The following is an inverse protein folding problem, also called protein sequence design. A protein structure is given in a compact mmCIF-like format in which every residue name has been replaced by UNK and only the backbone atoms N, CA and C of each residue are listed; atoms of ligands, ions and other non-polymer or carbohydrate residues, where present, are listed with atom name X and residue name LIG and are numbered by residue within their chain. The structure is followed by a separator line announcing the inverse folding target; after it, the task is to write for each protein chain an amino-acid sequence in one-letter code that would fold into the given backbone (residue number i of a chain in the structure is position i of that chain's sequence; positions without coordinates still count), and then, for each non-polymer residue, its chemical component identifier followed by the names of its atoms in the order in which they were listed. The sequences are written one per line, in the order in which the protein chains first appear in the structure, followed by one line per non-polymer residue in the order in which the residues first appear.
data_IF_008834368877
#
_entry.id   IF_008834368877
#
_cell.length_a   1.000
_cell.length_b   1.000
_cell.length_c   1.000
_cell.angle_alpha   90.00
_cell.angle_beta   90.00
_cell.angle_gamma   90.00
#
_symmetry.space_group_name_H-M   'P 1'
#
loop_
_entity.id
_entity.type
_entity.pdbx_description
1 polymer ?
#
# COMPACT_ATOMS: atom_id res chain seq x y z
N UNK A 1 -53.49 -47.08 -23.47
CA UNK A 1 -51.97 -46.72 -24.30
C UNK A 1 -51.78 -44.97 -23.77
N UNK A 2 -51.96 -44.36 -22.78
CA UNK A 2 -51.60 -42.92 -22.75
C UNK A 2 -50.62 -42.74 -21.48
N UNK A 3 -50.25 -43.96 -20.46
CA UNK A 3 -49.65 -43.99 -19.32
C UNK A 3 -48.43 -43.68 -19.35
N UNK A 4 -48.03 -44.36 -20.57
CA UNK A 4 -46.34 -44.35 -20.67
C UNK A 4 -45.58 -43.35 -21.20
N UNK A 5 -46.72 -42.63 -22.10
CA UNK A 5 -46.55 -41.43 -23.27
C UNK A 5 -46.35 -40.16 -22.11
N UNK A 6 -46.54 -39.82 -20.80
CA UNK A 6 -46.65 -39.20 -19.48
C UNK A 6 -45.47 -38.65 -19.10
N UNK A 7 -45.47 -39.93 -18.58
CA UNK A 7 -43.73 -40.59 -18.05
C UNK A 7 -42.52 -40.34 -18.38
N UNK A 8 -42.36 -40.39 -20.12
CA UNK A 8 -41.62 -40.08 -20.93
C UNK A 8 -41.26 -38.47 -20.83
N UNK A 9 -42.64 -38.00 -20.82
CA UNK A 9 -42.81 -36.49 -20.89
C UNK A 9 -42.21 -35.73 -19.75
N UNK A 10 -42.51 -36.47 -18.55
CA UNK A 10 -42.29 -35.66 -17.26
C UNK A 10 -40.84 -35.85 -17.02
N UNK A 11 -40.04 -36.82 -17.38
CA UNK A 11 -38.71 -37.22 -17.10
C UNK A 11 -38.02 -36.53 -18.63
N UNK A 12 -38.79 -36.03 -19.27
CA UNK A 12 -37.76 -35.23 -20.81
C UNK A 12 -37.85 -33.67 -19.58
N UNK A 13 -38.96 -33.22 -19.31
CA UNK A 13 -38.93 -32.19 -18.63
C UNK A 13 -37.88 -31.90 -16.93
N UNK A 14 -38.00 -32.86 -16.29
CA UNK A 14 -36.89 -32.50 -15.54
C UNK A 14 -35.43 -32.87 -15.81
N UNK A 15 -34.84 -33.51 -17.10
CA UNK A 15 -34.06 -33.50 -17.32
C UNK A 15 -33.64 -31.80 -17.76
N UNK A 16 -34.43 -31.23 -18.34
CA UNK A 16 -34.39 -29.49 -19.22
C UNK A 16 -34.51 -29.10 -17.88
N UNK A 17 -35.46 -29.44 -16.76
CA UNK A 17 -35.17 -28.32 -15.88
C UNK A 17 -33.75 -28.59 -14.73
N UNK A 18 -33.14 -29.65 -15.04
CA UNK A 18 -31.69 -29.89 -14.48
C UNK A 18 -30.61 -29.22 -15.20
N UNK A 19 -30.66 -29.41 -16.68
CA UNK A 19 -29.92 -28.45 -17.52
C UNK A 19 -29.62 -27.02 -17.16
N UNK A 20 -31.04 -26.47 -17.31
CA UNK A 20 -31.39 -24.96 -17.03
C UNK A 20 -30.61 -24.71 -15.19
N UNK A 21 -30.77 -25.21 -14.34
CA UNK A 21 -30.57 -24.64 -13.37
C UNK A 21 -28.91 -24.78 -13.16
N UNK A 22 -28.25 -26.08 -14.35
CA UNK A 22 -26.67 -26.30 -14.42
C UNK A 22 -25.93 -24.68 -14.64
N UNK A 23 -26.89 -24.43 -15.99
CA UNK A 23 -26.65 -23.41 -17.38
C UNK A 23 -26.35 -21.91 -16.42
N UNK A 24 -28.00 -21.97 -15.51
CA UNK A 24 -27.81 -20.76 -14.55
C UNK A 24 -27.17 -20.44 -13.40
N UNK A 25 -26.47 -21.90 -12.65
CA UNK A 25 -25.52 -21.71 -11.96
C UNK A 25 -23.79 -21.93 -12.25
N UNK A 26 -23.61 -21.57 -14.07
CA UNK A 26 -22.76 -21.96 -15.03
C UNK A 26 -22.72 -20.29 -15.10
N UNK A 27 -23.72 -19.47 -15.82
CA UNK A 27 -23.99 -18.62 -15.74
C UNK A 27 -23.43 -16.85 -14.66
N UNK A 28 -24.31 -17.40 -13.41
CA UNK A 28 -23.66 -16.87 -12.17
C UNK A 28 -22.16 -16.86 -11.87
N UNK A 29 -21.39 -18.10 -12.12
CA UNK A 29 -20.15 -18.47 -11.63
C UNK A 29 -19.45 -17.31 -12.95
N UNK A 30 -19.47 -17.50 -14.14
CA UNK A 30 -18.87 -16.59 -15.39
C UNK A 30 -18.59 -14.92 -14.94
N UNK A 31 -20.09 -14.51 -14.49
CA UNK A 31 -20.91 -13.38 -13.71
C UNK A 31 -19.36 -13.16 -12.99
N UNK A 32 -19.11 -13.51 -12.13
CA UNK A 32 -18.74 -13.03 -10.99
C UNK A 32 -17.33 -13.43 -11.07
N UNK A 33 -16.90 -13.90 -11.69
CA UNK A 33 -15.70 -14.04 -12.39
C UNK A 33 -14.98 -13.03 -13.20
N UNK A 34 -16.28 -12.79 -14.14
CA UNK A 34 -15.86 -11.32 -15.13
C UNK A 34 -16.19 -9.84 -14.04
N UNK A 35 -16.72 -9.89 -13.13
CA UNK A 35 -16.26 -8.73 -12.04
C UNK A 35 -15.20 -8.85 -11.30
N UNK A 36 -14.76 -10.00 -10.61
CA UNK A 36 -13.51 -9.94 -10.27
C UNK A 36 -12.51 -9.31 -11.02
N UNK A 37 -12.24 -9.64 -12.66
CA UNK A 37 -11.40 -9.44 -13.68
C UNK A 37 -11.90 -8.09 -13.94
N UNK A 38 -12.89 -7.28 -13.90
CA UNK A 38 -13.19 -6.05 -13.70
C UNK A 38 -12.11 -5.05 -12.79
N UNK A 39 -12.99 -5.98 -11.49
CA UNK A 39 -11.62 -4.99 -10.16
C UNK A 39 -10.43 -4.98 -10.51
N UNK A 40 -9.75 -6.13 -10.78
CA UNK A 40 -8.52 -6.07 -11.28
C UNK A 40 -7.55 -5.45 -12.14
N UNK A 41 -8.24 -5.25 -13.40
CA UNK A 41 -7.96 -4.35 -14.80
C UNK A 41 -7.87 -2.68 -13.64
N UNK A 42 -9.07 -2.44 -12.93
CA UNK A 42 -9.43 -1.17 -12.38
C UNK A 42 -7.99 -0.94 -11.74
N UNK A 43 -7.53 -2.03 -10.68
CA UNK A 43 -6.46 -1.57 -9.96
C UNK A 43 -5.00 -1.73 -10.77
N UNK A 44 -4.68 -2.63 -11.97
CA UNK A 44 -3.53 -2.65 -12.34
C UNK A 44 -3.86 -0.73 -13.30
N UNK A 45 -4.52 -0.46 -13.96
CA UNK A 45 -4.77 0.98 -14.33
C UNK A 45 -4.51 1.98 -13.71
N UNK A 46 -4.89 1.89 -11.76
CA UNK A 46 -4.58 2.96 -11.02
C UNK A 46 -3.13 2.87 -10.61
N UNK A 47 -2.56 1.33 -10.36
CA UNK A 47 -1.15 1.50 -10.40
C UNK A 47 -0.07 2.10 -11.56
N UNK A 48 -0.87 1.67 -12.31
CA UNK A 48 -0.19 2.03 -13.84
C UNK A 48 0.12 3.71 -13.54
N UNK A 49 -0.93 4.25 -13.43
CA UNK A 49 -0.97 6.00 -13.78
C UNK A 49 -0.28 6.38 -12.30
N UNK A 50 -0.30 6.04 -11.34
CA UNK A 50 0.49 6.14 -10.16
C UNK A 50 2.03 6.53 -10.43
N UNK A 51 2.45 5.38 -11.20
CA UNK A 51 3.66 5.12 -11.35
C UNK A 51 4.20 6.64 -12.92
N UNK A 52 3.38 6.48 -14.01
CA UNK A 52 3.10 7.56 -14.56
C UNK A 52 3.32 8.41 -14.62
N UNK A 53 2.30 9.39 -13.22
CA UNK A 53 2.25 10.53 -12.38
C UNK A 53 3.53 10.84 -12.21
N UNK A 54 3.92 9.73 -11.36
CA UNK A 54 5.76 9.81 -10.35
C UNK A 54 6.73 9.91 -11.46
N UNK A 55 6.96 9.27 -12.32
CA UNK A 55 7.83 9.70 -13.63
C UNK A 55 7.63 10.80 -14.69
N UNK A 56 6.80 11.51 -14.07
CA UNK A 56 5.91 12.93 -14.69
C UNK A 56 6.55 14.02 -13.82
N UNK A 57 6.12 13.87 -12.90
CA UNK A 57 6.72 14.66 -11.64
C UNK A 57 8.17 14.72 -11.29
N UNK A 58 8.61 13.72 -10.91
CA UNK A 58 9.65 13.37 -10.09
C UNK A 58 10.72 13.88 -11.48
N UNK A 59 12.52 14.66 -11.07
CA UNK A 59 13.44 14.96 -11.74
C UNK A 59 14.57 14.89 -10.95
N UNK A 60 15.52 14.07 -11.75
CA UNK A 60 16.97 14.40 -10.73
C UNK A 60 17.51 15.43 -10.55
N UNK A 61 18.08 15.59 -9.10
CA UNK A 61 18.09 16.71 -8.40
C UNK A 61 17.26 17.35 -8.18
N UNK A 62 16.02 17.64 -8.18
CA UNK A 62 14.97 17.86 -7.33
C UNK A 62 15.24 17.80 -5.64
N UNK A 63 14.68 18.92 -5.13
CA UNK A 63 15.13 18.61 -3.56
C UNK A 63 13.86 17.70 -2.99
N UNK A 64 14.88 17.07 -1.73
CA UNK A 64 13.77 16.28 -1.53
C UNK A 64 12.52 16.66 -0.64
N UNK A 65 12.30 17.73 -0.35
CA UNK A 65 11.14 18.25 0.30
C UNK A 65 10.13 18.55 -1.09
N UNK A 66 10.78 18.55 -2.16
CA UNK A 66 9.56 18.88 -3.73
C UNK A 66 9.31 17.40 -3.96
N UNK A 67 10.59 16.45 -4.32
CA UNK A 67 10.40 14.80 -4.38
C UNK A 67 9.31 14.61 -3.48
N UNK A 68 9.00 14.27 -1.79
CA UNK A 68 8.25 14.17 -1.06
C UNK A 68 7.16 14.43 -1.03
N UNK A 69 6.68 15.95 -1.17
CA UNK A 69 5.28 16.21 -1.79
C UNK A 69 4.89 15.93 -2.89
N UNK A 70 5.35 15.87 -3.99
CA UNK A 70 4.83 14.98 -5.39
C UNK A 70 4.82 13.75 -5.17
N UNK A 71 5.23 12.90 -4.45
CA UNK A 71 5.14 11.64 -4.17
C UNK A 71 3.95 11.74 -2.96
N UNK A 72 3.35 12.33 -2.44
CA UNK A 72 2.07 12.43 -1.54
C UNK A 72 0.96 12.61 -2.50
N UNK A 73 1.18 14.36 -3.33
CA UNK A 73 0.30 14.02 -4.08
C UNK A 73 -0.13 13.12 -5.25
N UNK A 74 0.78 12.11 -5.03
CA UNK A 74 0.18 11.09 -6.20
C UNK A 74 -0.26 10.00 -5.66
N UNK A 75 -0.11 9.07 -4.55
CA UNK A 75 -0.28 8.45 -4.04
C UNK A 75 -0.81 8.56 -2.95
N UNK A 76 -1.11 9.84 -1.83
CA UNK A 76 -2.12 9.87 -1.22
C UNK A 76 -4.09 8.92 -0.95
N UNK A 77 -4.48 9.95 -1.65
CA UNK A 77 -5.40 9.61 -1.92
C UNK A 77 -6.15 8.28 -2.54
N UNK A 78 -5.15 7.86 -4.08
CA UNK A 78 -5.64 6.54 -4.80
C UNK A 78 -4.98 5.73 -3.99
N UNK A 79 -3.74 5.50 -2.39
CA UNK A 79 -3.62 4.28 -1.93
C UNK A 79 -4.43 4.24 -0.50
N UNK A 80 -5.48 5.44 -0.13
CA UNK A 80 -5.98 5.56 0.80
C UNK A 80 -4.98 5.51 1.80
N UNK A 81 -4.77 6.67 1.73
CA UNK A 81 -3.55 6.09 2.78
C UNK A 81 -3.91 7.38 4.18
N UNK A 82 -3.91 7.01 5.10
CA UNK A 82 -3.87 7.43 6.92
C UNK A 82 -2.89 8.55 7.00
N UNK A 83 -1.50 7.93 7.08
CA UNK A 83 -0.61 9.05 7.51
C UNK A 83 0.50 8.70 6.03
N UNK A 84 1.66 9.34 5.83
CA UNK A 84 2.49 9.43 4.93
C UNK A 84 3.51 9.86 5.84
N UNK A 85 5.07 9.36 5.48
CA UNK A 85 5.85 10.65 5.71
C UNK A 85 7.37 10.18 4.97
N UNK A 86 8.01 11.16 4.08
CA UNK A 86 9.49 10.55 4.11
C UNK A 86 10.62 11.25 5.05
N UNK A 87 11.55 10.42 5.52
CA UNK A 87 12.89 10.72 6.52
C UNK A 87 14.03 10.26 5.38
N UNK A 88 14.45 11.37 6.11
CA UNK A 88 16.08 11.80 5.17
C UNK A 88 17.53 10.64 7.02
N UNK A 89 18.35 10.20 6.54
CA UNK A 89 19.37 9.83 7.42
C UNK A 89 20.51 10.34 7.78
N UNK A 90 21.13 11.06 8.40
CA UNK A 90 22.31 11.43 8.46
C UNK A 90 23.09 10.28 9.29
N UNK A 91 23.57 9.84 9.11
CA UNK A 91 24.97 8.85 9.66
C UNK A 91 25.81 9.44 10.49
N UNK A 92 25.99 10.73 10.01
CA UNK A 92 27.32 10.88 10.51
C UNK A 92 27.01 11.99 11.77
N UNK A 93 25.83 12.56 11.60
CA UNK A 93 25.23 13.05 12.65
C UNK A 93 24.41 12.47 13.27
N UNK A 94 24.56 11.18 13.51
CA UNK A 94 23.43 10.26 14.05
C UNK A 94 21.61 10.83 14.47
N UNK A 95 21.26 11.18 13.07
CA UNK A 95 20.06 11.92 12.63
C UNK A 95 18.90 11.33 11.83
N UNK A 96 17.65 11.50 12.04
CA UNK A 96 16.64 10.63 11.46
C UNK A 96 15.86 12.16 11.32
N UNK A 97 16.04 13.05 10.41
CA UNK A 97 14.96 14.39 10.14
C UNK A 97 13.71 14.05 8.80
N UNK A 98 12.84 14.61 9.53
CA UNK A 98 11.26 14.18 8.54
C UNK A 98 11.21 15.19 7.98
N UNK A 99 11.49 15.26 6.49
CA UNK A 99 11.48 15.70 5.36
C UNK A 99 9.83 16.71 4.89
N UNK A 100 8.84 15.61 5.17
CA UNK A 100 7.61 15.47 4.98
C UNK A 100 6.82 14.59 6.04
N UNK A 101 5.88 15.29 6.77
CA UNK A 101 5.40 14.39 7.54
C UNK A 101 3.67 14.47 7.48
N UNK A 102 2.98 13.71 6.75
CA UNK A 102 1.37 13.53 6.18
C UNK A 102 0.56 12.73 7.35
N UNK A 103 -0.37 13.79 8.36
CA UNK A 103 -0.79 12.76 9.32
C UNK A 103 -2.83 13.34 9.68
N UNK A 104 -3.51 12.78 9.06
CA UNK A 104 -4.99 12.85 9.23
C UNK A 104 -5.04 14.09 8.17
N UNK A 105 -4.56 14.33 7.02
CA UNK A 105 -4.57 15.37 6.39
C UNK A 105 -4.35 16.64 6.46
N UNK A 106 -3.51 16.71 7.34
CA UNK A 106 -2.59 18.16 7.61
C UNK A 106 -0.78 17.18 7.67
N UNK A 107 -0.32 18.48 6.93
CA UNK A 107 1.13 18.48 7.18
C UNK A 107 1.55 18.54 8.79
N UNK A 108 2.49 18.13 8.77
CA UNK A 108 3.02 18.42 10.66
C UNK A 108 4.49 18.12 10.88
N UNK A 109 4.99 18.85 11.46
CA UNK A 109 6.40 19.34 11.75
C UNK A 109 6.22 18.59 12.63
N UNK A 110 7.26 17.38 12.54
CA UNK A 110 8.20 16.12 13.69
C UNK A 110 9.31 16.32 13.66
N UNK A 111 10.13 16.46 15.05
CA UNK A 111 11.08 16.63 15.70
C UNK A 111 12.10 15.55 14.89
N UNK A 112 13.49 15.80 14.51
CA UNK A 112 14.53 15.23 14.47
C UNK A 112 14.24 14.33 15.63
N UNK A 113 15.12 12.61 15.52
CA UNK A 113 15.42 12.05 16.32
C UNK A 113 17.02 11.48 15.67
N UNK A 114 17.28 10.53 17.33
CA UNK A 114 18.55 10.19 16.85
C UNK A 114 18.30 8.66 16.38
N UNK A 115 19.21 8.32 15.11
CA UNK A 115 19.40 7.02 14.50
C UNK A 115 19.67 5.65 15.52
N UNK A 116 20.57 6.24 16.38
CA UNK A 116 21.63 5.19 17.58
C UNK A 116 20.76 4.66 18.43
N UNK A 117 18.89 5.39 18.75
CA UNK A 117 18.30 5.28 19.57
C UNK A 117 17.02 4.46 19.27
N UNK A 118 17.36 3.79 18.07
CA UNK A 118 16.48 2.42 17.63
C UNK A 118 15.15 1.90 18.10
N UNK A 119 14.75 3.50 18.33
CA UNK A 119 13.30 3.54 19.16
C UNK A 119 12.08 2.67 17.88
N UNK A 120 12.23 2.78 16.95
CA UNK A 120 11.11 2.94 16.05
C UNK A 120 11.15 2.01 14.76
N UNK A 121 9.95 1.90 14.30
CA UNK A 121 9.75 1.19 12.94
C UNK A 121 10.32 2.00 12.02
N UNK A 122 10.93 3.19 11.93
CA UNK A 122 11.91 4.18 11.00
C UNK A 122 13.57 3.08 11.07
N UNK A 123 13.85 3.45 12.11
CA UNK A 123 14.93 2.88 12.33
C UNK A 123 15.36 1.50 12.03
N UNK A 124 14.29 0.65 11.99
CA UNK A 124 14.05 -1.13 11.88
C UNK A 124 14.49 -1.16 10.57
N UNK A 125 13.87 -0.30 9.55
CA UNK A 125 13.46 -0.51 8.12
C UNK A 125 15.40 0.16 7.91
N UNK A 126 15.77 1.28 8.43
CA UNK A 126 17.23 1.38 7.58
C UNK A 126 17.81 0.37 8.23
N UNK A 127 17.87 -0.12 9.42
CA UNK A 127 18.77 -1.06 9.73
C UNK A 127 19.18 -1.94 8.54
N UNK A 128 17.92 -2.69 8.73
CA UNK A 128 17.15 -3.99 8.23
C UNK A 128 17.27 -3.60 6.59
N UNK A 129 17.65 -2.60 5.74
CA UNK A 129 17.96 -2.19 4.74
C UNK A 129 16.90 -2.85 3.08
N UNK A 130 15.96 -3.26 3.87
CA UNK A 130 14.80 -3.71 3.20
C UNK A 130 13.87 -3.58 3.45
N UNK A 131 12.43 -3.56 2.77
CA UNK A 131 11.17 -2.81 3.28
C UNK A 131 10.20 -3.95 4.58
N UNK A 132 9.90 -3.17 5.23
CA UNK A 132 9.03 -4.00 6.26
C UNK A 132 7.40 -3.66 6.07
N UNK A 133 6.85 -5.05 6.54
CA UNK A 133 5.21 -4.25 6.27
C UNK A 133 5.11 -4.88 7.70
N UNK A 134 4.11 -4.34 8.30
CA UNK A 134 3.12 -4.22 9.47
C UNK A 134 1.94 -4.01 8.73
N UNK A 135 1.14 -5.70 9.28
CA UNK A 135 -0.27 -5.56 8.55
C UNK A 135 -1.27 -5.49 9.79
N UNK A 136 -1.29 -4.98 10.91
CA UNK A 136 -2.16 -4.85 11.99
C UNK A 136 -1.10 -3.87 13.05
N UNK A 137 -2.46 -3.48 13.95
CA UNK A 137 -1.53 -2.75 15.16
C UNK A 137 -1.09 -3.39 16.28
N UNK A 138 -1.59 -4.44 16.14
CA UNK A 138 -1.08 -5.49 17.11
C UNK A 138 0.54 -5.83 16.54
N UNK A 139 0.87 -6.17 15.50
CA UNK A 139 2.13 -6.67 14.98
C UNK A 139 3.29 -5.20 15.51
N UNK A 140 2.74 -4.01 15.05
CA UNK A 140 3.39 -3.22 15.45
C UNK A 140 3.33 -2.57 16.58
N UNK A 141 2.71 -2.89 17.63
CA UNK A 141 3.05 -3.13 18.84
C UNK A 141 3.97 -3.70 18.99
N UNK A 142 3.70 -4.60 18.59
CA UNK A 142 5.19 -5.88 19.40
C UNK A 142 6.67 -5.42 18.26
N UNK A 143 6.29 -4.94 16.82
CA UNK A 143 7.57 -4.60 16.61
C UNK A 143 8.48 -2.73 17.26
N UNK A 144 7.84 -2.73 17.94
CA UNK A 144 7.79 -1.25 19.08
C UNK A 144 7.56 -0.03 17.87
N UNK A 145 6.42 0.04 17.33
CA UNK A 145 5.60 0.98 16.78
C UNK A 145 5.83 1.87 17.96
N UNK A 146 5.92 3.27 17.85
CA UNK A 146 5.61 4.94 18.45
C UNK A 146 4.61 5.45 18.21
N UNK A 147 3.77 5.65 19.29
CA UNK A 147 2.72 6.70 18.65
C UNK A 147 2.96 8.20 18.76
N UNK A 148 2.58 8.92 18.22
CA UNK A 148 2.57 10.44 17.86
C UNK A 148 1.69 11.10 19.09
N UNK A 149 1.62 12.02 19.28
CA UNK A 149 0.95 12.84 20.54
C UNK A 149 -0.42 12.47 19.35
N UNK A 150 -0.28 13.43 18.48
CA UNK A 150 -1.33 13.56 17.41
C UNK A 150 -2.51 11.94 18.26
N UNK A 151 -1.79 11.16 17.97
CA UNK A 151 -2.24 9.93 17.39
C UNK A 151 -2.77 9.38 19.23
N UNK A 152 -1.64 9.44 19.83
CA UNK A 152 -2.25 9.82 21.49
C UNK A 152 -3.78 10.26 21.81
N UNK A 153 -3.41 11.68 21.50
CA UNK A 153 -4.80 12.62 21.61
C UNK A 153 -5.84 12.09 20.99
N UNK A 154 -5.80 11.97 19.91
CA UNK A 154 -7.12 11.65 18.87
C UNK A 154 -7.79 9.92 19.02
N UNK A 155 -6.78 9.07 19.25
CA UNK A 155 -7.13 7.80 19.43
C UNK A 155 -7.25 7.06 17.90
N UNK A 156 -6.53 7.60 16.75
CA UNK A 156 -6.40 7.72 15.31
C UNK A 156 -5.31 7.31 15.23
N UNK A 157 -5.04 5.67 15.33
CA UNK A 157 -3.74 5.10 15.63
C UNK A 157 -3.67 4.04 13.81
N UNK A 158 -2.77 4.44 12.82
CA UNK A 158 -3.00 3.68 11.81
C UNK A 158 -2.23 1.91 11.89
N UNK A 159 -3.48 1.32 11.80
CA UNK A 159 -3.40 -0.37 11.60
C UNK A 159 -1.98 -1.21 11.20
N UNK A 160 -1.99 -0.47 9.82
CA UNK A 160 -1.14 -1.08 8.70
C UNK A 160 0.28 0.16 8.72
N UNK A 161 1.06 -0.56 8.14
CA UNK A 161 2.47 0.29 7.94
C UNK A 161 3.32 -0.59 7.34
N UNK A 162 3.89 0.08 5.94
CA UNK A 162 4.39 -0.34 5.23
C UNK A 162 5.67 1.11 4.64
N UNK A 163 7.44 0.63 5.12
CA UNK A 163 8.30 1.57 5.57
C UNK A 163 9.54 0.95 4.44
N UNK A 164 9.57 1.73 3.25
CA UNK A 164 10.54 1.06 2.18
C UNK A 164 12.24 2.67 2.21
N UNK A 165 13.12 1.57 2.72
CA UNK A 165 14.24 2.10 2.17
C UNK A 165 14.39 3.12 1.34
N UNK A 166 15.29 4.08 1.26
CA UNK A 166 15.36 5.16 0.25
C UNK A 166 17.39 5.03 0.18
N UNK A 167 17.48 4.55 -1.29
CA UNK A 167 18.79 4.73 -1.28
C UNK A 167 19.71 3.50 -1.89
N UNK A 168 20.54 3.29 -2.43
CA UNK A 168 21.10 1.80 -2.47
C UNK A 168 22.40 2.04 -2.12
N UNK A 169 23.06 0.59 -1.35
CA UNK A 169 24.44 0.40 -0.90
C UNK A 169 23.69 0.38 0.95
N UNK A 170 24.83 0.29 1.56
CA UNK A 170 25.26 -0.15 3.18
C UNK A 170 24.35 0.54 3.98
N UNK A 171 24.56 1.76 3.55
CA UNK A 171 23.72 3.09 4.02
C UNK A 171 22.71 3.95 3.68
N UNK A 172 21.27 3.50 3.68
CA UNK A 172 19.86 3.72 3.21
C UNK A 172 20.26 5.73 3.26
N UNK A 173 20.00 6.17 2.51
CA UNK A 173 19.77 7.64 2.51
C UNK A 173 18.67 8.59 3.24
N UNK A 174 17.62 7.34 3.43
CA UNK A 174 16.16 7.29 4.15
C UNK A 174 15.16 6.55 4.11
N UNK A 175 14.18 6.98 4.11
CA UNK A 175 13.10 5.70 4.10
C UNK A 175 11.80 7.05 3.67
N UNK A 176 10.64 6.26 2.88
CA UNK A 176 9.70 6.55 2.92
C UNK A 176 8.25 5.19 3.45
N UNK A 177 7.55 6.49 4.09
CA UNK A 177 6.15 5.83 4.94
C UNK A 177 5.19 5.25 4.52
N UNK A 178 4.22 4.45 4.24
CA UNK A 178 2.45 4.29 3.95
C UNK A 178 1.87 3.48 4.92
N UNK A 179 0.54 4.33 5.33
CA UNK A 179 0.26 3.85 6.35
C UNK A 179 -1.49 4.05 5.98
N UNK A 180 -2.00 2.91 6.53
CA UNK A 180 -3.60 2.72 6.36
C UNK A 180 -4.04 2.61 7.82
N UNK A 181 -5.46 3.09 8.30
CA UNK A 181 -6.31 2.76 9.44
C UNK A 181 -6.59 1.25 9.13
N UNK A 182 -6.83 0.96 7.97
CA UNK A 182 -7.32 -0.69 8.13
C UNK A 182 -6.66 -1.51 8.59
N UNK A 183 -6.42 -2.90 8.77
CA UNK A 183 -5.47 -4.22 9.01
C UNK A 183 -5.27 -4.37 6.98
N UNK A 184 -4.10 -5.09 7.31
CA UNK A 184 -3.61 -5.53 5.90
C UNK A 184 -4.04 -4.97 4.42
N UNK A 185 -3.73 -3.32 4.83
CA UNK A 185 -4.11 -2.50 3.64
C UNK A 185 -3.25 -2.61 2.56
N UNK A 186 -2.40 -3.16 2.45
CA UNK A 186 -1.55 -3.66 1.48
C UNK A 186 -0.89 -4.48 0.39
N UNK A 187 -1.64 -5.09 -0.37
CA UNK A 187 -1.99 -6.17 -1.13
C UNK A 187 -0.14 -6.25 -1.77
N UNK A 188 0.46 -7.54 -1.79
CA UNK A 188 1.71 -7.66 -2.59
C UNK A 188 1.53 -7.00 -3.53
N UNK A 189 0.59 -6.47 -4.48
CA UNK A 189 0.55 -6.01 -5.86
C UNK A 189 0.85 -4.44 -5.33
N UNK A 190 0.14 -3.81 -4.68
CA UNK A 190 0.70 -2.79 -3.74
C UNK A 190 1.69 -2.25 -3.38
N UNK A 191 2.23 -2.75 -2.43
CA UNK A 191 3.45 -2.90 -1.73
C UNK A 191 5.07 -3.15 -3.00
N UNK A 192 4.30 -4.18 -3.85
CA UNK A 192 5.54 -3.45 -5.22
C UNK A 192 5.27 -2.21 -5.76
N UNK A 193 4.18 -1.67 -6.28
CA UNK A 193 3.86 -0.52 -6.71
C UNK A 193 5.08 0.65 -5.66
N UNK A 194 5.02 0.80 -4.35
CA UNK A 194 5.27 1.56 -3.06
C UNK A 194 6.70 1.15 -2.89
N UNK A 195 7.05 -0.17 -3.63
CA UNK A 195 8.59 0.04 -3.99
C UNK A 195 9.13 0.44 -5.16
N UNK A 196 8.32 0.47 -5.84
CA UNK A 196 8.93 1.28 -7.39
C UNK A 196 9.25 2.62 -7.18
N UNK A 197 7.99 3.02 -6.37
CA UNK A 197 7.96 4.82 -6.10
C UNK A 197 9.04 5.38 -5.48
N UNK A 198 9.02 4.27 -4.03
CA UNK A 198 10.42 4.38 -3.22
C UNK A 198 11.84 4.59 -4.11
N UNK A 199 11.95 3.72 -5.18
CA UNK A 199 13.20 3.43 -6.32
C UNK A 199 13.00 4.35 -7.24
N UNK A 200 12.12 5.05 -7.67
CA UNK A 200 12.25 6.04 -8.11
C UNK A 200 12.64 7.30 -7.49
N UNK A 201 12.14 7.62 -6.37
CA UNK A 201 12.31 9.00 -5.26
C UNK A 201 14.17 9.13 -5.07
N UNK A 202 14.44 7.54 -4.72
CA UNK A 202 15.97 7.52 -4.17
C UNK A 202 16.54 7.94 -5.76
N UNK A 203 16.55 7.62 -6.95
CA UNK A 203 17.12 7.70 -7.76
C UNK A 203 17.07 9.12 -8.46
N UNK A 204 16.04 9.99 -7.96
CA UNK A 204 16.24 11.62 -8.24
C UNK A 204 16.79 12.27 -6.70
N UNK A 205 16.69 11.32 -6.01
CA UNK A 205 17.81 11.97 -5.12
C UNK A 205 19.37 11.68 -5.51
N UNK A 206 19.79 11.40 -6.11
CA UNK A 206 21.10 11.03 -6.23
C UNK A 206 22.03 10.32 -5.12
N UNK A 207 23.17 9.96 -5.43
CA UNK A 207 23.96 9.40 -4.39
C UNK A 207 24.28 10.38 -4.17
N UNK A 208 24.10 10.35 -2.83
CA UNK A 208 25.16 11.48 -1.41
C UNK A 208 26.28 10.87 -0.74
#
# INVERSE_FOLDING_TARGET
MGLFSSKKFDEALAERDAQIQTLEAAGRALQARVEDVQELVRHLDQDRDLLLGALERMRPGTEPLALAEALLDICFKPLGLACFYVALADWDQDQLRFVLYQEGGRTRNHPPRRLSDRLGLSEKVLTARHPIYIRTLEEGKAAGSLLTAAEEATGLIPHSWYGVPLGWGPRPVGLVSFQSFHDDAFSESRRRVMDALAALISTCMGPR
#
